data_IF_771091879161
#
_entry.id   IF_771091879161
#
_cell.length_a   1.000
_cell.length_b   1.000
_cell.length_c   1.000
_cell.angle_alpha   90.00
_cell.angle_beta   90.00
_cell.angle_gamma   90.00
#
_symmetry.space_group_name_H-M   'P 1'
#
loop_
_entity.id
_entity.type
_entity.pdbx_description
1 polymer ?
#
# COMPACT_ATOMS: atom_id res chain seq x y z
N UNK A 1 -13.73 50.88 -26.87
CA UNK A 1 -14.30 49.91 -25.82
C UNK A 1 -14.32 48.40 -25.69
N UNK A 2 -13.42 48.12 -25.59
CA UNK A 2 -13.24 46.25 -24.96
C UNK A 2 -14.32 45.76 -24.54
N UNK A 3 -14.61 44.82 -25.11
CA UNK A 3 -15.91 43.83 -25.15
C UNK A 3 -15.49 43.30 -23.16
N UNK A 4 -16.50 43.05 -22.88
CA UNK A 4 -17.43 42.33 -21.69
C UNK A 4 -16.23 41.22 -21.00
N UNK A 5 -16.48 39.98 -22.22
CA UNK A 5 -15.50 39.21 -22.24
C UNK A 5 -14.01 38.55 -22.08
N UNK A 6 -12.92 39.79 -22.59
CA UNK A 6 -11.96 39.94 -22.72
C UNK A 6 -11.70 40.47 -20.86
N UNK A 7 -12.15 40.90 -19.98
CA UNK A 7 -12.14 41.45 -18.73
C UNK A 7 -12.26 40.22 -17.77
N UNK A 8 -12.81 38.88 -18.03
CA UNK A 8 -13.01 37.99 -17.06
C UNK A 8 -11.83 36.65 -17.21
N UNK A 9 -11.15 36.91 -18.32
CA UNK A 9 -9.95 36.12 -18.93
C UNK A 9 -8.68 36.35 -18.04
N UNK A 10 -8.40 37.65 -18.06
CA UNK A 10 -7.23 38.08 -17.23
C UNK A 10 -7.15 38.14 -16.08
N UNK A 11 -8.33 37.70 -15.12
CA UNK A 11 -8.68 37.66 -13.87
C UNK A 11 -8.62 36.44 -13.24
N UNK A 12 -8.64 35.62 -14.15
CA UNK A 12 -8.69 34.17 -13.95
C UNK A 12 -7.18 33.05 -13.51
N UNK A 13 -6.31 34.14 -14.16
CA UNK A 13 -4.90 33.28 -14.06
C UNK A 13 -3.77 33.87 -13.13
N UNK A 14 -4.16 34.99 -11.96
CA UNK A 14 -3.57 35.22 -10.95
C UNK A 14 -3.63 34.88 -9.58
N UNK A 15 -5.04 33.91 -9.47
CA UNK A 15 -5.45 33.54 -8.38
C UNK A 15 -4.93 32.18 -8.12
N UNK A 16 -4.84 30.95 -9.34
CA UNK A 16 -3.94 29.92 -9.36
C UNK A 16 -2.87 29.46 -8.88
N UNK A 17 -1.86 30.98 -9.24
CA UNK A 17 -0.25 30.63 -9.19
C UNK A 17 -0.34 31.08 -7.70
N UNK A 18 -0.97 32.60 -7.23
CA UNK A 18 -0.11 32.60 -5.72
C UNK A 18 -1.24 31.55 -4.72
N UNK A 19 -2.02 30.69 -4.59
CA UNK A 19 -2.46 29.70 -4.18
C UNK A 19 -1.03 28.47 -3.82
N UNK A 20 -0.82 28.35 -4.95
CA UNK A 20 -0.08 26.83 -5.38
C UNK A 20 1.08 27.42 -4.80
N UNK A 21 1.76 28.54 -5.18
CA UNK A 21 2.93 28.95 -4.36
C UNK A 21 2.49 28.98 -3.19
N UNK A 22 1.60 29.85 -2.32
CA UNK A 22 1.51 29.47 -0.41
C UNK A 22 1.31 28.18 -0.26
N UNK A 23 0.53 26.99 -1.14
CA UNK A 23 0.45 25.64 -0.55
C UNK A 23 2.36 25.24 -0.42
N UNK A 24 2.71 25.01 -1.80
CA UNK A 24 4.24 24.43 -1.90
C UNK A 24 5.06 25.07 -0.55
N UNK A 25 4.54 26.38 -0.49
CA UNK A 25 5.62 27.03 0.60
C UNK A 25 5.36 26.55 2.66
N UNK A 26 3.54 25.87 2.41
CA UNK A 26 3.27 25.69 3.72
C UNK A 26 3.25 24.46 3.97
N UNK A 27 3.87 23.29 3.07
CA UNK A 27 3.78 22.08 2.60
C UNK A 27 5.16 21.77 2.85
N UNK A 28 6.44 23.00 2.04
CA UNK A 28 7.69 22.91 3.28
C UNK A 28 8.27 23.24 3.77
N UNK A 29 7.36 23.75 4.59
CA UNK A 29 7.92 24.58 5.76
C UNK A 29 7.15 23.22 7.06
N UNK A 30 6.41 22.66 6.57
CA UNK A 30 6.02 21.01 8.20
C UNK A 30 6.80 20.25 7.47
N UNK A 31 7.92 19.96 6.18
CA UNK A 31 8.41 18.83 5.88
C UNK A 31 10.02 19.52 6.16
N UNK A 32 10.15 20.62 6.78
CA UNK A 32 11.64 20.85 7.32
C UNK A 32 12.27 19.89 8.22
N UNK A 33 13.73 19.56 7.83
CA UNK A 33 13.93 18.73 8.67
C UNK A 33 13.44 17.54 8.88
N UNK A 34 13.22 17.01 7.74
CA UNK A 34 12.60 15.41 7.36
C UNK A 34 13.92 15.04 6.51
N UNK A 35 13.66 14.29 6.34
CA UNK A 35 14.48 13.02 4.78
C UNK A 35 14.15 13.52 3.48
N UNK A 36 12.92 13.97 3.52
CA UNK A 36 11.87 14.33 2.52
C UNK A 36 11.61 15.88 2.51
N UNK A 37 12.33 16.32 3.11
CA UNK A 37 12.41 18.28 2.76
C UNK A 37 12.20 18.88 1.62
N UNK A 38 13.20 18.46 0.94
CA UNK A 38 13.85 18.89 -0.52
C UNK A 38 13.11 17.97 -1.64
N UNK A 39 11.90 17.05 -1.20
CA UNK A 39 11.54 15.89 -2.00
C UNK A 39 10.09 16.72 -3.13
N UNK A 40 10.28 16.77 -4.58
CA UNK A 40 9.00 17.45 -5.09
C UNK A 40 7.63 16.48 -5.02
N UNK A 41 7.13 16.54 -4.17
CA UNK A 41 5.38 14.99 -4.04
C UNK A 41 4.92 15.63 -5.37
N UNK A 42 4.76 14.80 -6.17
CA UNK A 42 4.10 15.15 -7.66
C UNK A 42 2.28 14.91 -7.69
N UNK A 43 1.77 14.66 -6.27
CA UNK A 43 0.38 14.49 -6.47
C UNK A 43 -0.12 15.38 -5.28
N UNK A 44 0.87 15.87 -4.98
CA UNK A 44 0.26 16.68 -3.34
C UNK A 44 -0.48 17.86 -3.99
N UNK A 45 -1.84 17.78 -2.99
CA UNK A 45 -2.78 19.12 -3.35
C UNK A 45 -3.26 19.85 -2.24
N UNK A 46 -3.64 20.61 -2.24
CA UNK A 46 -4.79 21.74 -1.85
C UNK A 46 -6.03 21.09 -1.49
N UNK A 47 -6.59 20.48 -2.47
CA UNK A 47 -7.81 20.02 -2.11
C UNK A 47 -8.70 19.67 -1.60
N UNK A 48 -9.47 19.96 -0.83
CA UNK A 48 -9.53 19.79 0.73
C UNK A 48 -10.71 18.32 0.57
N UNK A 49 -11.51 17.88 -0.80
CA UNK A 49 -11.66 16.84 -0.48
C UNK A 49 -10.68 15.39 -1.22
N UNK A 50 -9.80 16.09 -1.44
CA UNK A 50 -8.85 15.05 -1.69
C UNK A 50 -8.26 14.31 -0.23
N UNK A 51 -7.88 12.65 -0.38
CA UNK A 51 -7.87 11.93 1.11
C UNK A 51 -6.35 12.45 1.78
N UNK A 52 -6.67 12.22 3.07
CA UNK A 52 -5.44 12.50 3.55
C UNK A 52 -4.08 11.34 3.87
N UNK A 53 -3.01 11.87 3.50
CA UNK A 53 -1.80 10.81 3.83
C UNK A 53 -1.47 11.17 5.07
N UNK A 54 -1.03 11.15 6.20
CA UNK A 54 -0.06 10.81 7.19
C UNK A 54 1.14 10.70 6.94
N UNK A 55 2.08 11.52 7.74
CA UNK A 55 3.63 11.13 7.52
C UNK A 55 4.07 11.56 8.92
N UNK A 56 4.78 10.11 8.72
CA UNK A 56 6.03 10.44 10.05
C UNK A 56 7.11 10.24 9.64
N UNK A 57 7.98 11.03 10.13
CA UNK A 57 9.85 11.09 9.39
C UNK A 57 10.15 9.90 9.88
N UNK A 58 9.96 9.10 11.33
CA UNK A 58 10.74 8.15 11.80
C UNK A 58 10.18 6.86 11.41
N UNK A 59 10.78 5.67 12.03
CA UNK A 59 10.57 4.52 11.44
C UNK A 59 10.66 3.85 12.85
N UNK A 60 10.03 3.75 13.57
CA UNK A 60 10.26 2.57 14.68
C UNK A 60 9.11 2.28 15.34
N UNK A 61 8.99 1.39 16.56
CA UNK A 61 7.83 0.83 16.80
C UNK A 61 6.77 1.87 17.10
N UNK A 62 6.80 2.62 18.10
CA UNK A 62 6.15 3.99 18.35
C UNK A 62 5.51 4.39 17.63
N UNK A 63 6.45 5.17 16.58
CA UNK A 63 5.75 5.75 15.09
C UNK A 63 4.63 5.17 14.32
N UNK A 64 4.88 3.43 14.35
CA UNK A 64 3.53 2.49 13.78
C UNK A 64 2.52 2.77 14.52
N UNK A 65 2.38 2.63 15.80
CA UNK A 65 1.32 2.99 16.90
C UNK A 65 0.73 4.53 16.62
N UNK A 66 1.60 5.36 16.33
CA UNK A 66 1.01 6.67 16.28
C UNK A 66 0.35 7.16 15.27
N UNK A 67 1.25 7.07 14.36
CA UNK A 67 0.57 7.33 12.86
C UNK A 67 -0.70 6.37 12.48
N UNK A 68 -1.40 5.06 12.99
CA UNK A 68 -2.18 4.79 13.02
C UNK A 68 -3.43 5.24 13.68
N UNK A 69 -2.87 5.71 15.30
CA UNK A 69 -3.88 6.82 16.16
C UNK A 69 -4.15 8.34 14.97
N UNK A 70 -3.44 8.86 14.30
CA UNK A 70 -3.56 9.91 13.19
C UNK A 70 -3.95 10.02 12.45
N UNK A 71 -4.72 8.53 11.88
CA UNK A 71 -5.22 8.17 10.78
C UNK A 71 -6.69 8.47 11.02
N UNK A 72 -7.08 8.23 12.82
CA UNK A 72 -8.07 8.26 13.43
C UNK A 72 -9.51 7.37 12.88
N UNK A 73 -9.26 6.30 12.16
CA UNK A 73 -10.28 5.11 12.25
C UNK A 73 -10.85 4.72 13.19
N UNK A 74 -12.37 4.62 13.83
CA UNK A 74 -12.47 4.09 14.83
C UNK A 74 -12.43 2.79 14.90
N UNK A 75 -11.80 1.81 15.76
CA UNK A 75 -11.46 0.43 15.87
C UNK A 75 -12.80 -0.21 16.95
N UNK A 76 -13.49 -1.30 15.57
CA UNK A 76 -14.45 -2.11 16.05
C UNK A 76 -14.04 -3.78 16.15
N UNK A 77 -14.39 -4.58 16.73
CA UNK A 77 -14.34 -5.86 16.93
C UNK A 77 -12.93 -6.45 17.12
N UNK A 78 -12.79 -7.37 16.34
CA UNK A 78 -11.60 -8.31 16.04
C UNK A 78 -10.84 -7.25 15.53
N UNK A 79 -9.28 -7.11 15.51
CA UNK A 79 -8.76 -6.72 14.57
C UNK A 79 -7.71 -7.86 13.88
N UNK A 80 -7.41 -7.36 12.43
CA UNK A 80 -6.18 -8.13 11.95
C UNK A 80 -5.19 -7.40 11.68
N UNK A 81 -4.07 -7.59 11.75
CA UNK A 81 -3.13 -6.97 11.39
C UNK A 81 -2.66 -7.21 9.85
N UNK A 82 -2.96 -7.25 8.91
CA UNK A 82 -2.61 -7.88 7.74
C UNK A 82 -1.46 -7.34 7.36
N UNK A 83 -0.47 -8.42 6.99
CA UNK A 83 1.46 -8.58 6.84
C UNK A 83 2.17 -9.25 5.97
N UNK A 84 3.21 -9.26 5.54
CA UNK A 84 3.80 -10.35 4.29
C UNK A 84 4.75 -10.90 5.41
N UNK A 85 4.65 -11.78 6.34
CA UNK A 85 5.82 -12.54 6.93
C UNK A 85 6.92 -12.94 6.13
N UNK A 86 6.79 -13.30 4.81
CA UNK A 86 7.92 -13.44 3.89
C UNK A 86 8.30 -15.56 3.64
N UNK A 87 9.65 -15.36 3.68
CA UNK A 87 10.25 -16.33 3.72
C UNK A 87 11.28 -16.62 4.43
N UNK A 88 12.37 -17.63 4.97
CA UNK A 88 13.12 -17.64 5.56
C UNK A 88 14.68 -17.26 4.52
N UNK A 89 14.66 -17.06 3.45
CA UNK A 89 15.72 -17.05 2.32
C UNK A 89 16.03 -15.57 2.31
N UNK A 90 15.06 -14.44 2.90
CA UNK A 90 15.82 -13.01 2.74
C UNK A 90 14.67 -12.15 3.57
N UNK A 91 15.35 -11.99 4.57
CA UNK A 91 14.96 -11.65 6.56
C UNK A 91 14.88 -10.04 5.79
N UNK A 92 15.15 -9.11 4.99
CA UNK A 92 16.01 -8.21 4.43
C UNK A 92 14.58 -7.52 3.67
N UNK A 93 13.72 -8.62 3.01
CA UNK A 93 12.72 -8.10 2.70
C UNK A 93 11.44 -7.77 2.99
N UNK A 94 11.44 -8.11 4.84
CA UNK A 94 10.16 -8.47 5.68
C UNK A 94 10.50 -7.34 7.12
N UNK A 95 8.94 -7.07 7.20
CA UNK A 95 9.04 -6.17 8.41
C UNK A 95 9.47 -6.75 9.40
N UNK A 96 10.65 -5.98 9.67
CA UNK A 96 10.93 -6.11 11.54
C UNK A 96 9.79 -6.23 12.54
N UNK A 97 9.50 -7.59 13.02
CA UNK A 97 8.21 -8.04 13.40
C UNK A 97 8.22 -7.15 14.51
N UNK A 98 9.28 -6.55 15.30
CA UNK A 98 9.37 -5.59 16.62
C UNK A 98 8.73 -4.12 16.48
N UNK A 99 8.50 -3.86 14.82
CA UNK A 99 7.93 -2.75 14.92
C UNK A 99 6.46 -2.73 14.65
N UNK A 100 6.04 -4.23 14.72
CA UNK A 100 4.48 -4.31 14.80
C UNK A 100 3.67 -4.60 16.33
N UNK A 101 4.95 -4.68 17.28
CA UNK A 101 4.85 -4.76 18.90
C UNK A 101 3.56 -3.74 19.60
N UNK A 102 4.08 -2.63 19.60
CA UNK A 102 3.01 -1.49 19.87
C UNK A 102 1.38 -1.45 19.51
N UNK A 103 1.66 -1.44 18.17
CA UNK A 103 0.26 -1.47 17.53
C UNK A 103 -0.63 -2.85 17.68
N UNK A 104 0.74 -3.79 17.82
CA UNK A 104 -0.49 -5.13 17.79
C UNK A 104 -1.20 -5.63 19.65
N UNK A 105 -0.22 -4.93 20.65
CA UNK A 105 -0.78 -4.94 21.87
C UNK A 105 -1.86 -3.90 22.03
N UNK A 106 -1.81 -2.49 21.52
CA UNK A 106 -2.76 -1.66 21.70
C UNK A 106 -3.94 -2.18 21.41
N UNK A 107 -3.85 -2.74 20.29
CA UNK A 107 -5.19 -2.93 19.76
C UNK A 107 -5.49 -4.45 19.81
N UNK A 108 -4.99 -5.21 20.00
CA UNK A 108 -5.20 -6.70 20.88
C UNK A 108 -5.18 -7.62 19.32
N UNK A 109 -4.67 -7.26 18.37
CA UNK A 109 -4.50 -7.81 17.26
C UNK A 109 -4.17 -9.18 17.58
N UNK A 110 -4.91 -9.32 15.88
CA UNK A 110 -3.99 -11.02 15.08
C UNK A 110 -3.15 -10.29 14.13
N UNK A 111 -2.23 -10.68 13.82
CA UNK A 111 -1.54 -11.05 12.62
C UNK A 111 -2.16 -11.96 11.86
N UNK A 112 -1.94 -11.79 10.41
CA UNK A 112 -3.07 -12.23 9.59
C UNK A 112 -1.90 -12.26 8.00
N UNK A 113 -2.43 -13.41 7.67
CA UNK A 113 -1.65 -13.27 5.73
C UNK A 113 -2.55 -14.91 5.41
N UNK A 114 -2.46 -14.43 4.25
CA UNK A 114 -2.67 -15.95 3.24
C UNK A 114 -1.58 -17.02 2.84
N UNK A 115 -2.07 -18.20 3.04
CA UNK A 115 -0.95 -18.85 2.20
C UNK A 115 -0.40 -18.51 0.61
N UNK A 116 0.87 -18.45 0.29
CA UNK A 116 1.28 -18.95 -1.01
C UNK A 116 1.89 -19.33 -2.05
N UNK A 117 2.55 -19.47 -2.85
CA UNK A 117 2.86 -20.06 -4.09
C UNK A 117 4.52 -20.70 -3.52
N UNK A 118 5.13 -20.16 -2.67
CA UNK A 118 6.18 -20.56 -2.38
C UNK A 118 6.39 -21.48 -1.13
N UNK A 119 7.83 -22.17 -1.02
CA UNK A 119 7.69 -23.62 -0.12
C UNK A 119 7.52 -23.53 1.06
N UNK A 120 7.26 -22.31 1.87
CA UNK A 120 7.83 -21.60 3.25
C UNK A 120 6.50 -21.48 3.23
N UNK A 121 5.64 -21.01 2.68
CA UNK A 121 3.94 -20.78 2.88
C UNK A 121 2.76 -21.52 1.85
N UNK A 122 3.27 -22.45 1.71
CA UNK A 122 2.66 -23.70 0.44
C UNK A 122 1.18 -23.95 0.89
N UNK A 123 1.07 -24.24 2.68
CA UNK A 123 -0.03 -24.74 3.53
C UNK A 123 0.24 -23.84 5.31
N UNK A 124 -0.83 -23.92 5.68
CA UNK A 124 -1.14 -23.19 7.26
C UNK A 124 0.12 -23.80 8.09
N UNK A 125 0.38 -24.96 8.15
CA UNK A 125 1.31 -25.31 8.77
C UNK A 125 2.74 -24.93 9.07
N UNK A 126 2.98 -25.48 7.33
CA UNK A 126 4.54 -24.66 7.24
C UNK A 126 4.56 -23.22 7.44
N UNK A 127 3.55 -22.25 6.58
CA UNK A 127 3.52 -20.97 7.09
C UNK A 127 3.41 -20.57 8.12
N UNK A 128 2.56 -21.20 9.04
CA UNK A 128 2.52 -20.83 10.54
C UNK A 128 4.19 -21.18 11.22
N UNK A 129 4.48 -21.94 11.22
CA UNK A 129 6.27 -22.25 11.58
C UNK A 129 7.50 -21.61 10.89
N UNK A 130 6.83 -21.01 9.81
CA UNK A 130 7.78 -20.08 8.94
C UNK A 130 7.83 -18.53 9.89
N UNK A 131 6.64 -18.14 10.09
CA UNK A 131 6.33 -17.49 10.51
C UNK A 131 6.96 -16.98 12.36
N UNK A 132 6.84 -18.10 12.94
CA UNK A 132 7.17 -18.27 14.17
C UNK A 132 8.89 -18.07 14.18
N UNK A 133 9.26 -18.95 13.10
CA UNK A 133 11.11 -18.95 13.03
C UNK A 133 11.25 -17.54 12.67
N UNK A 134 10.84 -16.75 12.43
CA UNK A 134 10.96 -15.00 12.29
C UNK A 134 10.74 -14.17 13.11
N UNK A 135 9.82 -14.63 14.51
CA UNK A 135 9.72 -14.27 15.32
C UNK A 135 8.16 -13.45 15.14
N UNK A 136 7.15 -13.66 14.39
CA UNK A 136 6.29 -13.24 14.42
C UNK A 136 5.53 -13.38 15.80
N UNK A 137 5.14 -14.88 16.03
CA UNK A 137 4.61 -15.24 17.21
C UNK A 137 4.82 -14.78 18.58
N UNK A 138 6.08 -13.95 18.82
CA UNK A 138 6.70 -13.05 19.89
C UNK A 138 5.86 -11.80 19.94
N UNK A 139 5.08 -11.10 18.76
CA UNK A 139 4.60 -9.83 18.52
C UNK A 139 2.86 -9.91 19.27
N UNK A 140 2.23 -11.24 18.60
CA UNK A 140 0.90 -11.14 18.68
C UNK A 140 0.52 -13.07 17.70
N UNK A 141 -0.64 -13.71 18.16
CA UNK A 141 -1.58 -14.08 17.80
C UNK A 141 -1.47 -14.04 16.47
N UNK A 142 -1.27 -15.44 15.24
CA UNK A 142 -0.98 -16.04 14.14
C UNK A 142 -2.44 -16.50 13.30
N UNK A 143 -2.64 -16.07 12.57
CA UNK A 143 -4.00 -16.66 11.88
C UNK A 143 -3.40 -16.71 10.24
N UNK A 144 -3.24 -17.86 10.01
CA UNK A 144 -3.85 -17.71 8.53
C UNK A 144 -5.11 -17.95 7.28
N UNK A 145 -5.18 -17.12 6.90
CA UNK A 145 -6.78 -16.70 6.24
C UNK A 145 -7.10 -17.41 5.88
N UNK A 146 -6.13 -18.53 5.13
CA UNK A 146 -7.29 -20.06 4.45
C UNK A 146 -6.47 -21.36 5.01
N UNK A 147 -6.46 -20.92 6.19
CA UNK A 147 -6.33 -22.67 6.97
C UNK A 147 -7.13 -23.56 6.98
N UNK A 148 -8.74 -23.22 6.83
CA UNK A 148 -9.67 -23.94 6.83
C UNK A 148 -10.12 -24.36 5.37
N UNK A 149 -10.56 -23.07 4.74
CA UNK A 149 -10.53 -23.31 3.53
C UNK A 149 -10.78 -21.37 2.45
N UNK A 150 -11.14 -21.78 1.50
CA UNK A 150 -11.05 -20.66 0.18
C UNK A 150 -12.53 -19.97 0.39
N UNK A 151 -12.85 -18.61 0.15
CA UNK A 151 -13.43 -18.23 -0.44
C UNK A 151 -13.76 -17.37 -1.77
N UNK A 152 -14.41 -17.08 -2.42
CA UNK A 152 -15.26 -16.03 -3.26
C UNK A 152 -15.77 -14.96 -2.95
N UNK A 153 -15.11 -13.79 -2.83
CA UNK A 153 -15.47 -12.76 -3.08
C UNK A 153 -16.39 -11.87 -4.21
N UNK A 154 -17.30 -11.52 -4.43
CA UNK A 154 -17.64 -10.48 -6.02
C UNK A 154 -16.99 -9.67 -5.98
N UNK A 155 -16.37 -9.47 -7.48
CA UNK A 155 -15.50 -8.72 -7.57
C UNK A 155 -16.98 -7.31 -8.97
N UNK A 156 -17.20 -6.40 -8.61
CA UNK A 156 -18.42 -5.71 -9.33
C UNK A 156 -17.04 -4.87 -10.89
N UNK A 157 -17.65 -5.09 -11.57
CA UNK A 157 -17.07 -4.55 -12.53
C UNK A 157 -16.07 -4.98 -13.32
N UNK A 158 -15.11 -5.68 -13.18
CA UNK A 158 -13.96 -6.49 -13.21
C UNK A 158 -13.92 -5.83 -14.52
N UNK A 159 -12.19 -5.61 -14.75
CA UNK A 159 -11.90 -5.71 -16.04
C UNK A 159 -11.64 -7.42 -15.97
N UNK A 160 -11.64 -8.36 -15.49
CA UNK A 160 -10.92 -9.33 -15.14
C UNK A 160 -11.09 -10.27 -14.83
N UNK A 161 -11.38 -9.97 -13.14
CA UNK A 161 -11.88 -11.08 -12.25
C UNK A 161 -13.54 -10.95 -12.38
N UNK A 162 -13.84 -11.68 -12.13
CA UNK A 162 -15.93 -11.93 -11.70
C UNK A 162 -15.77 -12.01 -10.22
N UNK A 163 -14.63 -12.96 -9.29
CA UNK A 163 -14.60 -13.14 -7.81
C UNK A 163 -13.01 -12.62 -7.83
N UNK A 164 -12.78 -12.99 -6.48
CA UNK A 164 -11.37 -12.58 -5.83
C UNK A 164 -11.37 -13.87 -4.60
N UNK A 165 -10.31 -14.90 -4.86
CA UNK A 165 -10.35 -15.70 -3.81
C UNK A 165 -9.67 -15.48 -3.20
N UNK A 166 -9.56 -15.55 -1.75
CA UNK A 166 -9.08 -15.23 -0.62
C UNK A 166 -9.21 -16.61 0.37
N UNK A 167 -9.10 -16.12 1.95
CA UNK A 167 -9.12 -17.29 3.04
C UNK A 167 -10.63 -16.74 3.89
N UNK A 168 -10.80 -17.58 4.30
CA UNK A 168 -12.38 -17.80 4.75
C UNK A 168 -12.31 -17.16 5.99
N UNK A 169 -11.17 -16.90 6.60
CA UNK A 169 -10.92 -16.33 7.69
C UNK A 169 -11.12 -14.61 7.81
N UNK A 170 -10.72 -13.90 6.84
CA UNK A 170 -10.87 -12.63 6.65
C UNK A 170 -12.10 -12.43 7.21
N UNK A 171 -13.30 -13.69 6.94
CA UNK A 171 -14.48 -12.72 7.38
C UNK A 171 -14.91 -12.88 9.25
N UNK A 172 -13.52 -13.15 9.43
CA UNK A 172 -13.48 -12.78 11.38
C UNK A 172 -12.97 -11.70 11.92
N UNK A 173 -12.46 -10.91 11.28
CA UNK A 173 -11.54 -9.73 11.35
C UNK A 173 -13.13 -8.39 11.01
N UNK A 174 -13.27 -7.49 12.08
CA UNK A 174 -13.89 -6.46 11.60
C UNK A 174 -13.03 -5.09 11.53
N UNK A 175 -12.41 -4.81 11.88
CA UNK A 175 -11.04 -3.61 11.54
C UNK A 175 -9.72 -4.44 11.07
N UNK A 176 -9.18 -3.67 10.36
CA UNK A 176 -8.08 -4.34 9.18
C UNK A 176 -7.59 -3.62 9.26
N UNK A 177 -5.87 -3.53 9.50
CA UNK A 177 -4.66 -2.60 9.23
C UNK A 177 -3.82 -3.48 8.41
N UNK A 178 -2.99 -2.92 6.74
CA UNK A 178 -2.51 -3.01 5.93
C UNK A 178 -1.40 -2.94 6.28
N UNK A 179 -0.56 -3.63 6.97
CA UNK A 179 0.85 -2.58 7.09
C UNK A 179 2.06 -3.62 6.00
N UNK A 180 2.77 -2.90 5.37
CA UNK A 180 3.72 -3.61 4.32
C UNK A 180 4.76 -2.19 4.48
N UNK A 181 6.01 -3.43 4.41
CA UNK A 181 7.35 -2.33 4.07
C UNK A 181 7.41 -1.97 2.35
N UNK A 182 7.45 -1.02 2.34
CA UNK A 182 7.38 -0.04 0.90
C UNK A 182 8.33 -0.46 0.12
N UNK A 183 8.56 -1.17 -1.20
CA UNK A 183 10.01 -1.55 -1.75
C UNK A 183 9.92 -1.65 -3.17
N UNK A 184 10.75 -1.79 -3.94
CA UNK A 184 10.55 -2.42 -4.95
C UNK A 184 10.38 -3.78 -5.01
N UNK A 185 9.76 -4.39 -6.64
CA UNK A 185 9.47 -5.44 -7.05
C UNK A 185 9.83 -6.25 -8.44
N UNK A 186 10.19 -7.08 -8.48
CA UNK A 186 11.19 -7.45 -10.08
C UNK A 186 9.78 -7.43 -11.13
N UNK A 187 8.61 -7.87 -10.38
CA UNK A 187 7.45 -8.22 -11.44
C UNK A 187 6.22 -7.11 -11.18
N UNK A 188 5.55 -6.71 -9.98
CA UNK A 188 4.84 -5.58 -10.36
C UNK A 188 5.50 -4.31 -9.76
N UNK A 189 7.16 -4.11 -9.98
CA UNK A 189 7.88 -3.23 -9.90
C UNK A 189 7.99 -2.20 -8.31
N UNK A 190 6.61 -2.16 -7.70
CA UNK A 190 6.64 -1.75 -6.42
C UNK A 190 5.18 -2.69 -5.60
N UNK A 191 5.88 -2.51 -4.32
CA UNK A 191 4.93 -3.25 -3.12
C UNK A 191 4.66 -2.22 -1.95
N UNK A 192 3.33 -2.38 -2.04
CA UNK A 192 2.41 -1.16 -1.13
C UNK A 192 1.37 -2.17 -1.02
N UNK A 193 0.33 -1.04 -0.55
CA UNK A 193 -0.79 -1.38 0.10
C UNK A 193 -2.07 -1.92 -1.48
N UNK A 194 -2.20 -1.45 -2.20
CA UNK A 194 -2.63 -2.33 -3.21
C UNK A 194 -2.35 -3.57 -3.66
N UNK A 195 -1.26 -4.02 -3.55
CA UNK A 195 0.22 -5.62 -3.79
C UNK A 195 -0.58 -6.09 -2.61
N UNK A 196 -0.40 -5.56 -1.40
CA UNK A 196 -1.00 -6.14 -0.43
C UNK A 196 -2.53 -6.55 -0.14
N UNK A 197 -3.62 -6.22 -1.09
CA UNK A 197 -4.68 -6.04 -0.62
C UNK A 197 -5.36 -7.03 -1.79
N UNK A 198 -4.88 -7.17 -3.31
CA UNK A 198 -4.63 -7.92 -4.34
C UNK A 198 -3.98 -9.12 -3.92
N UNK A 199 -2.69 -9.26 -4.52
CA UNK A 199 -2.07 -10.59 -4.66
C UNK A 199 -1.57 -11.13 -3.23
N UNK A 200 -1.00 -10.27 -2.13
CA UNK A 200 -0.85 -11.13 -1.11
C UNK A 200 -2.17 -11.22 0.23
N UNK A 201 -3.30 -10.95 -0.45
CA UNK A 201 -4.36 -11.14 0.35
C UNK A 201 -5.65 -12.62 -0.34
N UNK A 202 -4.74 -12.61 -1.27
CA UNK A 202 -5.07 -13.96 -2.09
C UNK A 202 -4.48 -15.57 -1.51
N UNK A 203 -5.29 -16.04 -1.69
CA UNK A 203 -4.59 -17.67 -1.11
C UNK A 203 -3.89 -17.54 -2.54
N UNK A 204 -2.84 -19.31 -2.73
CA UNK A 204 -2.04 -19.38 -3.61
C UNK A 204 -2.79 -19.39 -4.96
N UNK A 205 -4.25 -19.78 -5.03
CA UNK A 205 -5.05 -20.06 -6.02
C UNK A 205 -5.20 -18.68 -6.78
N UNK A 206 -5.71 -17.46 -5.69
CA UNK A 206 -6.50 -16.45 -5.59
C UNK A 206 -5.35 -15.27 -5.77
N UNK A 207 -4.11 -15.60 -5.68
CA UNK A 207 -2.66 -14.74 -6.11
C UNK A 207 -2.40 -15.46 -7.47
N UNK A 208 -2.51 -16.45 -7.98
CA UNK A 208 -2.52 -17.40 -9.32
C UNK A 208 -3.37 -15.98 -10.64
N UNK A 209 -4.39 -16.59 -9.81
CA UNK A 209 -5.77 -15.92 -10.56
C UNK A 209 -5.34 -14.57 -11.32
N UNK A 210 -5.24 -13.37 -9.44
CA UNK A 210 -4.50 -12.18 -10.56
C UNK A 210 -3.57 -12.11 -11.66
N UNK A 211 -2.32 -12.84 -11.05
CA UNK A 211 -1.42 -13.22 -12.26
C UNK A 211 -2.05 -13.44 -13.62
N UNK A 212 -3.05 -13.73 -14.03
CA UNK A 212 -3.57 -14.64 -15.09
C UNK A 212 -4.62 -14.23 -15.39
N UNK A 213 -4.64 -12.78 -15.27
CA UNK A 213 -6.00 -12.12 -15.71
C UNK A 213 -7.51 -12.64 -15.05
N UNK A 214 -7.76 -13.41 -14.56
CA UNK A 214 -8.45 -14.05 -13.41
C UNK A 214 -8.57 -15.61 -14.23
N UNK A 215 -7.69 -16.32 -15.09
CA UNK A 215 -8.05 -17.62 -14.86
C UNK A 215 -7.72 -18.17 -13.60
N UNK A 216 -8.51 -19.09 -13.33
CA UNK A 216 -8.64 -19.93 -12.15
C UNK A 216 -7.74 -21.24 -12.11
N UNK A 217 -5.93 -21.24 -11.79
CA UNK A 217 -5.39 -22.29 -11.67
C UNK A 217 -4.94 -22.38 -10.27
N UNK A 218 -3.80 -23.85 -10.17
CA UNK A 218 -3.09 -24.10 -9.34
C UNK A 218 -1.65 -23.98 -9.25
N UNK A 219 -1.51 -23.22 -10.73
CA UNK A 219 0.05 -22.84 -11.21
C UNK A 219 0.37 -21.55 -11.59
N UNK A 220 1.66 -20.96 -11.36
CA UNK A 220 1.30 -19.15 -11.79
C UNK A 220 1.72 -19.60 -13.64
N UNK A 221 1.16 -18.84 -14.06
CA UNK A 221 1.66 -18.55 -15.07
C UNK A 221 0.89 -16.71 -15.59
N UNK A 222 2.30 -15.97 -15.63
CA UNK A 222 1.79 -14.70 -15.61
C UNK A 222 0.96 -14.51 -17.19
N UNK A 223 -0.63 -13.56 -17.11
CA UNK A 223 -0.57 -12.53 -17.96
C UNK A 223 0.45 -11.51 -18.43
N UNK A 224 -0.37 -10.86 -19.51
CA UNK A 224 0.63 -9.35 -19.51
C UNK A 224 0.57 -8.28 -18.29
N UNK A 225 1.67 -7.30 -18.01
CA UNK A 225 1.47 -6.56 -16.72
C UNK A 225 0.88 -5.44 -17.04
N UNK A 226 0.39 -5.62 -17.81
CA UNK A 226 -1.19 -4.41 -18.35
C UNK A 226 -2.15 -5.37 -17.27
N UNK A 227 -2.52 -6.33 -17.86
CA UNK A 227 -3.74 -7.08 -17.42
C UNK A 227 -3.42 -7.81 -16.10
N UNK A 228 -2.38 -7.99 -15.30
CA UNK A 228 -1.93 -8.46 -14.03
C UNK A 228 -2.41 -6.99 -13.26
N UNK A 229 -2.03 -6.02 -13.71
CA UNK A 229 -2.28 -4.22 -12.85
C UNK A 229 -3.65 -4.33 -12.71
N UNK A 230 -4.80 -4.17 -13.95
CA UNK A 230 -5.97 -4.25 -14.23
C UNK A 230 -6.53 -5.34 -13.09
N UNK A 231 -6.35 -6.53 -13.34
CA UNK A 231 -6.93 -8.15 -12.13
C UNK A 231 -6.25 -7.47 -11.20
N UNK A 232 -4.73 -6.58 -10.26
CA UNK A 232 -4.68 -6.10 -8.99
C UNK A 232 -5.57 -5.28 -8.34
N UNK A 233 -6.31 -4.49 -9.58
CA UNK A 233 -7.64 -3.50 -9.26
C UNK A 233 -8.73 -3.60 -8.91
N UNK A 234 -9.01 -5.26 -9.79
CA UNK A 234 -10.20 -5.74 -9.22
C UNK A 234 -10.15 -6.35 -7.93
N UNK A 235 -9.35 -7.16 -7.43
CA UNK A 235 -8.70 -7.49 -6.42
C UNK A 235 -8.94 -6.88 -5.11
N UNK A 236 -8.32 -5.62 -5.65
CA UNK A 236 -8.65 -4.29 -4.30
C UNK A 236 -9.91 -3.78 -4.17
N UNK A 237 -10.39 -3.27 -5.48
CA UNK A 237 -11.89 -3.36 -5.26
C UNK A 237 -13.03 -4.13 -4.81
N UNK A 238 -12.62 -5.70 -4.71
CA UNK A 238 -13.10 -7.08 -3.85
C UNK A 238 -12.95 -6.64 -2.42
N UNK A 239 -11.39 -6.74 -2.15
CA UNK A 239 -11.28 -6.13 -0.60
C UNK A 239 -11.85 -5.24 0.23
N UNK A 240 -12.05 -3.71 -0.57
CA UNK A 240 -12.69 -2.86 -0.17
C UNK A 240 -14.08 -3.07 0.43
N UNK A 241 -14.60 -3.69 -0.97
CA UNK A 241 -16.09 -3.68 -0.92
C UNK A 241 -16.54 -4.82 0.07
N UNK A 242 -15.45 -5.88 0.39
CA UNK A 242 -16.25 -6.94 1.38
C UNK A 242 -16.14 -6.45 2.51
N UNK A 243 -15.10 -5.31 3.26
CA UNK A 243 -14.86 -4.96 4.00
C UNK A 243 -14.61 -3.07 4.31
N UNK A 244 -15.90 -2.92 3.52
CA UNK A 244 -15.98 -1.14 3.18
C UNK A 244 -15.67 -0.10 4.60
N UNK A 245 -14.78 0.34 4.42
CA UNK A 245 -14.96 1.50 5.44
C UNK A 245 -14.06 0.87 6.95
N UNK A 246 -13.53 -0.49 6.75
CA UNK A 246 -12.75 -1.10 7.49
C UNK A 246 -11.23 -1.48 7.58
N UNK A 247 -10.52 -0.27 6.67
CA UNK A 247 -9.34 -0.42 6.38
C UNK A 247 -8.63 0.76 6.59
N UNK A 248 -7.56 0.08 7.46
CA UNK A 248 -5.98 1.37 6.92
C UNK A 248 -4.48 1.04 6.27
N UNK A 249 -4.25 2.10 5.95
CA UNK A 249 -3.23 1.89 5.11
C UNK A 249 -2.08 2.02 5.19
N UNK A 250 -0.61 1.56 6.18
CA UNK A 250 0.59 1.82 6.64
C UNK A 250 1.41 1.31 5.75
N UNK A 251 2.61 2.11 4.74
CA UNK A 251 3.03 1.84 4.38
C UNK A 251 5.14 2.44 4.72
N UNK A 252 5.49 1.05 5.62
CA UNK A 252 7.13 1.97 5.94
C UNK A 252 8.02 1.88 5.23
N UNK A 253 8.64 3.32 4.27
CA UNK A 253 9.51 3.43 3.23
C UNK A 253 10.82 3.48 4.41
N UNK A 254 11.45 2.28 4.80
CA UNK A 254 12.77 1.56 5.29
C UNK A 254 13.45 0.69 4.28
N UNK A 255 14.87 0.57 4.74
CA UNK A 255 16.23 0.31 4.07
C UNK A 255 15.69 -0.15 2.79
N UNK A 256 15.20 1.17 1.93
CA UNK A 256 15.28 0.82 0.74
C UNK A 256 16.04 0.46 -0.23
N UNK A 257 16.37 -0.20 -1.41
CA UNK A 257 16.84 -0.37 -2.25
C UNK A 257 15.83 0.28 -3.93
N UNK A 258 15.86 0.30 -4.24
CA UNK A 258 15.65 1.15 -5.40
C UNK A 258 15.21 0.23 -6.66
N UNK A 259 16.26 -0.16 -7.16
CA UNK A 259 16.78 -0.75 -8.55
C UNK A 259 16.42 -2.26 -8.19
N UNK A 260 16.87 -3.00 -7.21
CA UNK A 260 16.40 -4.39 -7.23
C UNK A 260 15.32 -4.97 -6.37
N UNK A 261 14.42 -3.83 -5.64
CA UNK A 261 13.35 -4.25 -4.46
C UNK A 261 13.41 -5.14 -4.24
N UNK A 262 13.76 -6.55 -4.59
CA UNK A 262 13.67 -7.80 -3.90
C UNK A 262 14.95 -8.40 -3.46
N UNK A 263 16.07 -8.20 -3.87
CA UNK A 263 17.09 -8.78 -3.10
C UNK A 263 18.33 -7.40 -2.58
N UNK A 264 19.23 -7.66 -2.05
CA UNK A 264 20.32 -7.08 -1.72
C UNK A 264 20.43 -6.39 -0.60
N UNK A 265 21.42 -5.73 -0.04
CA UNK A 265 21.27 -4.42 0.90
C UNK A 265 20.74 -2.86 0.98
N UNK A 266 20.38 -2.50 1.53
CA UNK A 266 19.59 -1.51 1.72
C UNK A 266 20.64 -0.33 1.49
N UNK A 267 20.31 0.53 0.48
CA UNK A 267 21.45 2.03 -0.01
C UNK A 267 20.82 3.17 0.09
N UNK A 268 19.61 2.97 0.64
CA UNK A 268 19.16 4.77 1.23
C UNK A 268 19.03 4.36 2.82
N UNK A 269 18.93 5.36 3.65
CA UNK A 269 18.27 6.09 4.62
C UNK A 269 16.61 5.77 4.92
N UNK A 270 16.34 5.64 6.07
CA UNK A 270 14.89 5.14 6.10
C UNK A 270 14.40 6.41 5.92
N UNK A 271 13.20 6.55 5.07
CA UNK A 271 12.48 7.78 4.84
C UNK A 271 11.15 8.27 5.30
N UNK A 272 10.52 7.24 6.58
CA UNK A 272 9.59 7.35 7.37
C UNK A 272 8.01 6.27 7.07
N UNK A 273 7.10 6.74 7.23
CA UNK A 273 6.33 5.52 7.10
C UNK A 273 4.78 6.60 7.03
N UNK A 274 4.04 6.48 5.70
CA UNK A 274 2.94 7.08 5.48
C UNK A 274 1.70 6.30 5.55
N UNK A 275 0.34 6.79 5.91
CA UNK A 275 -0.61 6.12 6.40
C UNK A 275 -2.00 6.61 5.79
N UNK A 276 -2.95 6.06 5.14
CA UNK A 276 -4.61 6.54 4.82
C UNK A 276 -5.04 5.48 5.13
N UNK A 277 -6.64 6.17 5.13
CA UNK A 277 -7.49 5.11 4.65
C UNK A 277 -8.14 4.66 3.14
N UNK A 278 -7.25 5.07 2.17
CA UNK A 278 -7.58 5.31 0.67
C UNK A 278 -5.88 4.70 0.44
N UNK A 279 -6.01 2.74 0.15
CA UNK A 279 -4.89 2.79 -0.21
C UNK A 279 -4.01 3.11 -1.32
N UNK A 280 -4.61 3.80 -2.33
CA UNK A 280 -4.55 4.85 -3.81
C UNK A 280 -3.26 5.84 -3.20
N UNK A 281 -3.59 6.44 -2.78
CA UNK A 281 -3.17 7.85 -1.84
C UNK A 281 -2.05 7.18 -1.22
N UNK A 282 -2.18 6.00 -0.37
CA UNK A 282 -1.10 5.64 0.27
C UNK A 282 -0.18 5.08 -0.33
N UNK A 283 -0.12 4.17 -1.23
CA UNK A 283 1.03 3.79 -2.55
C UNK A 283 1.66 5.19 -2.93
N UNK A 284 0.85 6.10 -3.52
CA UNK A 284 1.04 7.33 -4.55
C UNK A 284 2.24 7.73 -3.52
N UNK A 285 1.83 8.34 -2.56
CA UNK A 285 2.40 9.00 -1.73
C UNK A 285 3.81 8.57 -1.64
N UNK A 286 3.70 7.34 -1.39
CA UNK A 286 4.78 6.59 -0.84
C UNK A 286 5.85 6.58 -2.21
N UNK A 287 5.21 6.13 -3.58
CA UNK A 287 5.88 6.77 -4.77
C UNK A 287 6.68 7.98 -5.05
N UNK A 288 5.68 9.08 -4.76
CA UNK A 288 6.17 10.24 -4.67
C UNK A 288 7.15 10.51 -3.90
N UNK A 289 7.55 9.98 -2.98
CA UNK A 289 8.84 9.92 -1.93
C UNK A 289 10.14 9.10 -2.69
N UNK A 290 9.62 7.71 -3.07
CA UNK A 290 10.93 7.20 -3.64
C UNK A 290 11.13 8.03 -5.10
N UNK A 291 10.45 8.38 -5.39
CA UNK A 291 10.50 9.20 -7.13
C UNK A 291 11.27 10.59 -6.89
N UNK A 292 11.17 11.49 -6.01
CA UNK A 292 12.08 12.10 -5.19
C UNK A 292 12.95 12.22 -5.02
N UNK A 293 13.37 11.30 -4.28
CA UNK A 293 14.49 11.34 -3.36
C UNK A 293 15.76 10.99 -4.81
N UNK A 294 15.23 10.57 -6.16
CA UNK A 294 16.61 10.51 -7.23
C UNK A 294 16.58 11.37 -8.37
N UNK A 295 17.19 12.12 -8.92
CA UNK A 295 17.02 13.01 -9.82
C UNK A 295 17.24 12.08 -10.75
N UNK A 296 17.29 10.67 -10.85
CA UNK A 296 17.56 9.60 -11.65
C UNK A 296 16.61 9.42 -12.47
N UNK A 297 16.17 9.77 -13.85
CA UNK A 297 15.08 9.77 -14.54
C UNK A 297 14.94 8.08 -14.77
N UNK A 298 16.25 7.37 -15.08
CA UNK A 298 16.44 5.89 -15.33
C UNK A 298 15.57 5.04 -13.86
N UNK A 299 15.31 5.55 -13.04
CA UNK A 299 14.88 4.63 -12.05
C UNK A 299 12.91 4.86 -11.51
N UNK A 300 12.48 6.17 -11.97
CA UNK A 300 11.23 6.10 -12.09
C UNK A 300 10.76 5.34 -13.37
N UNK A 301 11.70 5.64 -14.60
CA UNK A 301 12.09 4.62 -15.72
C UNK A 301 11.24 3.22 -15.82
N UNK A 302 12.72 2.87 -14.58
CA UNK A 302 12.12 1.19 -14.42
C UNK A 302 11.19 1.10 -13.29
N UNK A 303 10.65 1.85 -12.65
CA UNK A 303 9.07 1.26 -11.57
C UNK A 303 8.22 1.23 -12.33
N UNK A 304 8.19 2.43 -13.60
CA UNK A 304 6.92 2.77 -14.55
C UNK A 304 6.93 1.90 -15.74
N UNK A 305 7.74 1.12 -16.15
CA UNK A 305 8.29 -0.16 -16.94
C UNK A 305 7.02 -0.96 -16.84
N UNK A 306 6.60 -1.63 -17.96
CA UNK A 306 5.78 -2.41 -18.03
C UNK A 306 4.22 -2.34 -17.44
N UNK A 307 3.76 -1.26 -17.27
CA UNK A 307 2.60 -0.92 -16.45
C UNK A 307 2.15 -1.30 -15.01
N UNK A 308 3.19 -0.94 -14.49
CA UNK A 308 3.58 -1.61 -13.19
C UNK A 308 2.66 -0.69 -12.18
N UNK A 309 3.15 0.54 -12.29
CA UNK A 309 2.45 1.92 -11.57
C UNK A 309 0.95 2.22 -12.04
N UNK A 310 0.60 1.33 -13.09
CA UNK A 310 -1.55 1.32 -13.88
C UNK A 310 -1.66 1.15 -12.47
N UNK A 311 -2.05 -0.30 -12.05
CA UNK A 311 -2.46 -0.55 -10.95
C UNK A 311 -3.51 0.59 -10.32
N UNK A 312 -2.61 2.00 -9.64
CA UNK A 312 -3.40 3.00 -9.35
C UNK A 312 -4.25 3.86 -10.11
N UNK A 313 -3.85 3.76 -11.48
CA UNK A 313 -4.74 4.43 -12.18
C UNK A 313 -6.26 3.41 -12.93
N UNK A 314 -5.73 2.36 -12.71
CA UNK A 314 -7.13 1.40 -12.91
C UNK A 314 -8.02 1.50 -11.06
N UNK A 315 -7.17 1.11 -10.46
CA UNK A 315 -8.41 1.83 -8.65
C UNK A 315 -8.93 3.06 -9.23
N UNK A 316 -8.16 4.08 -9.33
CA UNK A 316 -8.69 5.16 -9.01
C UNK A 316 -10.19 5.40 -10.56
N UNK A 317 -9.74 5.07 -11.74
CA UNK A 317 -11.22 4.59 -12.52
C UNK A 317 -12.19 3.97 -11.91
N UNK A 318 -12.08 2.91 -11.09
CA UNK A 318 -13.28 2.39 -10.24
C UNK A 318 -13.80 3.07 -9.18
N UNK A 319 -12.90 3.97 -8.64
CA UNK A 319 -13.44 4.92 -7.80
C UNK A 319 -13.39 4.22 -6.05
N UNK A 320 -11.82 3.39 -6.00
CA UNK A 320 -11.40 3.03 -5.24
C UNK A 320 -10.39 3.60 -4.55
N UNK A 321 -10.27 5.04 -5.01
CA UNK A 321 -9.23 6.02 -4.02
C UNK A 321 -8.95 6.82 -4.83
N UNK A 322 -7.80 7.89 -4.66
CA UNK A 322 -7.32 9.24 -5.11
C UNK A 322 -5.72 9.00 -5.34
N UNK A 323 -4.99 9.63 -6.52
CA UNK A 323 -3.57 9.51 -6.55
C UNK A 323 -3.22 10.98 -5.94
N UNK A 324 -4.45 11.82 -5.98
CA UNK A 324 -4.07 12.98 -5.17
C UNK A 324 -4.56 13.00 -4.15
N UNK A 325 -3.57 13.35 -3.42
CA UNK A 325 -3.32 13.24 -1.45
C UNK A 325 -3.14 14.93 -1.02
N UNK A 326 -4.12 14.74 0.54
CA UNK A 326 -3.17 16.26 0.96
C UNK A 326 -2.25 15.14 2.14
N UNK A 327 -0.94 15.79 2.20
CA UNK A 327 -0.29 15.57 3.52
C UNK A 327 -0.34 16.12 4.97
N UNK A 328 -0.30 15.35 5.80
CA UNK A 328 -0.38 15.62 7.34
C UNK A 328 1.25 14.80 7.97
N UNK A 329 1.95 16.25 8.40
CA UNK A 329 3.00 15.44 9.04
C UNK A 329 2.57 15.40 10.48
N UNK A 330 2.74 14.12 10.85
CA UNK A 330 2.79 13.69 12.76
C UNK A 330 4.27 13.21 13.23
N UNK A 331 4.76 13.91 13.97
CA UNK A 331 5.88 14.17 14.52
C UNK A 331 5.97 12.78 15.95
#
# INVERSE_FOLDING_TARGET
MLNRRQVLLAAGVSVSSLSLSVFAQTVGSSLKGTPIENIKLAHLTDNKDAPVVFYSPRVSPQAVLDIFKAVGLPVQGKVGLKVVFGNNRDRAKMINPALLKPIADELRATLIESNYMDSARSDAATHLATAKSLGYDKVAPIDILDAEREIAIPVRNGYHLKNFITGSHLANYDTLVSIVRFKGHNLQRYSGATKNLSICLGTARGACQVHSAGEVTDYYHPSSPKETSESMADAVSAALDYKKGRWVFINIINALKPVDGCSGTADRPDLGIVASTDPIAADRAALDIVYGLTSDPELRKEWEREHSVDVLDYAERKGLGSKAYRLQRID
#
